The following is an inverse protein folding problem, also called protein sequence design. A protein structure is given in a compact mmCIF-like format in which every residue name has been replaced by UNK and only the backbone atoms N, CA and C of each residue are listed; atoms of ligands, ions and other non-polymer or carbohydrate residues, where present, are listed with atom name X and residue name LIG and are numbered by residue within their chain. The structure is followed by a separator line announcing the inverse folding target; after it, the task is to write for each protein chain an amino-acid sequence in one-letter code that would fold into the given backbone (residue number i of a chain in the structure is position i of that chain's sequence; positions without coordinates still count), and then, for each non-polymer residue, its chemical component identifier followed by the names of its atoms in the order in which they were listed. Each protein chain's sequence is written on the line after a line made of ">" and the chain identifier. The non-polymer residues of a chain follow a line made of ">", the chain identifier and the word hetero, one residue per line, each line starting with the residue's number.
data_IF_687942977122
#
_entry.id   IF_687942977122
#
_cell.length_a   1.000
_cell.length_b   1.000
_cell.length_c   1.000
_cell.angle_alpha   90.00
_cell.angle_beta   90.00
_cell.angle_gamma   90.00
#
_symmetry.space_group_name_H-M   'P 1'
#
loop_
_entity.id
_entity.type
_entity.pdbx_description
1 polymer ?
#
# COMPACT_ATOMS: atom_id res chain seq x y z
N UNK A 1 -31.09 -48.09 21.52
CA UNK A 1 -31.47 -46.78 20.23
C UNK A 1 -31.81 -45.30 21.60
N UNK A 2 -31.46 -44.67 20.91
CA UNK A 2 -31.70 -43.16 22.04
C UNK A 2 -32.66 -43.02 22.36
N UNK A 3 -33.09 -41.88 23.27
CA UNK A 3 -34.32 -42.06 23.69
C UNK A 3 -34.89 -40.69 23.11
N UNK A 4 -36.03 -40.16 23.08
CA UNK A 4 -36.50 -39.22 22.57
C UNK A 4 -36.55 -37.69 22.79
N UNK A 5 -36.15 -37.92 24.13
CA UNK A 5 -35.82 -36.80 24.75
C UNK A 5 -34.41 -36.34 24.07
N UNK A 6 -33.57 -37.38 24.35
CA UNK A 6 -31.40 -36.96 23.88
C UNK A 6 -31.58 -36.39 22.50
N UNK A 7 -32.81 -37.25 21.26
CA UNK A 7 -32.41 -36.49 20.14
C UNK A 7 -32.97 -35.07 20.06
N UNK A 8 -34.01 -35.08 20.55
CA UNK A 8 -34.59 -33.44 20.88
C UNK A 8 -32.94 -32.83 21.09
N UNK A 9 -32.66 -32.91 22.59
CA UNK A 9 -31.36 -32.27 22.68
C UNK A 9 -30.52 -32.25 22.07
N UNK A 10 -29.78 -33.01 20.81
CA UNK A 10 -28.65 -33.10 19.42
C UNK A 10 -29.22 -32.16 18.59
N UNK A 11 -30.79 -32.34 18.49
CA UNK A 11 -31.88 -31.34 17.36
C UNK A 11 -31.35 -29.63 17.46
N UNK A 12 -31.15 -29.68 19.47
CA UNK A 12 -31.52 -28.28 19.67
C UNK A 12 -29.62 -27.66 19.59
N UNK A 13 -29.27 -28.51 19.86
CA UNK A 13 -27.51 -28.50 20.24
C UNK A 13 -27.52 -27.84 18.72
N UNK A 14 -27.62 -28.73 17.46
CA UNK A 14 -26.99 -29.14 16.25
C UNK A 14 -27.90 -27.24 15.44
N UNK A 15 -28.87 -27.23 15.97
CA UNK A 15 -29.39 -25.73 15.50
C UNK A 15 -28.76 -24.57 16.06
N UNK A 16 -28.35 -24.32 17.77
CA UNK A 16 -27.71 -23.48 17.89
C UNK A 16 -25.97 -23.50 17.35
N UNK A 17 -25.62 -24.23 17.46
CA UNK A 17 -23.86 -24.24 16.26
C UNK A 17 -24.37 -24.04 15.09
N UNK A 18 -25.40 -24.09 14.23
CA UNK A 18 -25.59 -23.65 12.93
C UNK A 18 -26.05 -22.13 12.74
N UNK A 19 -26.65 -21.78 14.09
CA UNK A 19 -26.93 -20.17 13.63
C UNK A 19 -25.73 -19.86 14.37
N UNK A 20 -24.76 -20.10 15.21
CA UNK A 20 -23.27 -19.21 15.25
C UNK A 20 -23.03 -19.53 14.09
N UNK A 21 -22.53 -20.52 13.81
CA UNK A 21 -22.22 -20.53 12.05
C UNK A 21 -22.45 -19.43 11.10
N UNK A 22 -23.42 -18.88 11.09
CA UNK A 22 -24.28 -18.34 10.07
C UNK A 22 -23.57 -17.08 10.64
N UNK A 23 -23.60 -16.67 12.42
CA UNK A 23 -23.30 -15.56 12.87
C UNK A 23 -22.20 -15.36 12.30
N UNK A 24 -20.84 -16.63 12.57
CA UNK A 24 -19.47 -16.19 12.45
C UNK A 24 -19.09 -15.98 10.88
N UNK A 25 -19.66 -17.14 9.93
CA UNK A 25 -19.58 -16.46 8.86
C UNK A 25 -19.83 -14.77 8.33
N UNK A 26 -20.91 -14.17 8.95
CA UNK A 26 -21.00 -13.19 8.45
C UNK A 26 -19.81 -12.00 9.51
N UNK A 27 -19.89 -12.42 10.63
CA UNK A 27 -18.05 -11.81 11.57
C UNK A 27 -17.29 -11.74 10.70
N UNK A 28 -17.30 -12.68 9.84
CA UNK A 28 -15.42 -13.15 9.39
C UNK A 28 -15.30 -12.45 7.55
N UNK A 29 -16.88 -12.23 7.42
CA UNK A 29 -17.12 -11.70 6.06
C UNK A 29 -16.53 -9.87 6.38
N UNK A 30 -17.54 -9.58 7.70
CA UNK A 30 -17.69 -7.95 7.69
C UNK A 30 -15.60 -7.44 8.11
N UNK A 31 -14.75 -8.41 9.03
CA UNK A 31 -13.72 -7.98 9.75
C UNK A 31 -12.48 -8.22 8.08
N UNK A 32 -12.72 -9.11 7.22
CA UNK A 32 -12.06 -9.25 5.68
C UNK A 32 -12.13 -8.12 4.79
N UNK A 33 -13.44 -7.89 5.01
CA UNK A 33 -13.64 -6.11 4.50
C UNK A 33 -12.51 -4.94 5.05
N UNK A 34 -13.22 -4.92 6.17
CA UNK A 34 -12.10 -4.16 6.85
C UNK A 34 -10.76 -3.85 6.96
N UNK A 35 -10.33 -4.69 6.88
CA UNK A 35 -8.79 -5.31 6.26
C UNK A 35 -8.61 -4.89 5.35
N UNK A 36 -9.31 -5.36 4.53
CA UNK A 36 -8.75 -4.67 2.95
C UNK A 36 -8.89 -3.50 2.87
N UNK A 37 -10.02 -2.59 3.03
CA UNK A 37 -10.00 -1.42 3.59
C UNK A 37 -8.85 -0.62 4.36
N UNK A 38 -8.32 -1.29 5.17
CA UNK A 38 -7.22 -0.28 6.04
C UNK A 38 -5.80 -0.93 5.14
N UNK A 39 -5.86 -1.78 4.67
CA UNK A 39 -4.56 -2.31 3.58
C UNK A 39 -4.82 -1.66 2.73
N UNK A 40 -5.62 -1.05 1.89
CA UNK A 40 -6.12 0.26 0.95
C UNK A 40 -5.46 1.38 1.77
N UNK A 41 -5.59 1.84 2.65
CA UNK A 41 -5.62 3.14 3.27
C UNK A 41 -3.92 3.33 3.75
N UNK A 42 -3.60 2.22 3.75
CA UNK A 42 -2.34 2.09 4.59
C UNK A 42 -1.05 1.66 3.03
N UNK A 43 -2.03 1.78 1.89
CA UNK A 43 -1.26 1.03 0.90
C UNK A 43 0.68 2.45 0.61
N UNK A 44 1.63 1.51 0.59
CA UNK A 44 3.00 2.24 0.65
C UNK A 44 2.97 3.72 -0.58
N UNK A 45 2.08 3.15 -2.35
CA UNK A 45 2.20 3.72 -2.88
C UNK A 45 1.06 4.56 -3.02
N UNK A 46 -0.14 4.32 -2.54
CA UNK A 46 -1.09 5.48 -2.05
C UNK A 46 -0.82 6.40 -1.06
N UNK A 47 -0.26 5.96 -0.11
CA UNK A 47 0.54 6.89 0.77
C UNK A 47 1.46 7.61 -0.07
N UNK A 48 2.42 7.61 -0.64
CA UNK A 48 3.79 7.91 -1.23
C UNK A 48 2.96 9.18 -2.30
N UNK A 49 1.86 8.72 -2.99
CA UNK A 49 1.24 9.88 -4.08
C UNK A 49 0.32 10.78 -3.20
N UNK A 50 -0.03 10.57 -2.01
CA UNK A 50 -0.54 11.53 -1.55
C UNK A 50 0.24 12.36 -0.71
N UNK A 51 1.66 12.33 -0.57
CA UNK A 51 2.81 12.68 -0.28
C UNK A 51 3.43 13.86 -1.52
N UNK A 52 3.74 13.13 -2.28
CA UNK A 52 4.15 13.82 -3.48
C UNK A 52 2.97 14.44 -3.71
N UNK A 53 1.58 14.64 -3.82
CA UNK A 53 1.27 15.97 -4.17
C UNK A 53 0.65 16.88 -2.78
N UNK A 54 1.49 16.59 -2.01
CA UNK A 54 1.52 17.58 -0.98
C UNK A 54 2.24 18.70 -0.94
N UNK A 55 2.38 20.08 -0.24
CA UNK A 55 3.13 21.04 -0.32
C UNK A 55 4.77 20.76 0.34
N UNK A 56 4.86 19.31 1.28
CA UNK A 56 6.31 18.92 1.44
C UNK A 56 6.92 18.10 0.81
N UNK A 57 5.91 17.18 -0.08
CA UNK A 57 6.51 16.54 -1.58
C UNK A 57 7.10 17.32 -2.26
N UNK A 58 6.02 18.59 -2.63
CA UNK A 58 6.64 19.68 -3.77
C UNK A 58 7.64 20.23 -3.23
N UNK A 59 7.76 20.83 -2.03
CA UNK A 59 8.86 21.21 -1.19
C UNK A 59 10.46 20.65 -1.32
N UNK A 60 10.42 19.39 -0.89
CA UNK A 60 11.19 18.36 -1.28
C UNK A 60 11.66 18.27 -2.49
N UNK A 61 11.11 17.81 -3.70
CA UNK A 61 11.16 18.00 -5.15
C UNK A 61 12.03 19.27 -5.25
N UNK A 62 11.89 20.51 -4.94
CA UNK A 62 12.38 21.62 -5.43
C UNK A 62 14.13 21.56 -4.98
N UNK A 63 13.83 21.22 -3.77
CA UNK A 63 15.67 21.10 -2.76
C UNK A 63 16.13 19.95 -3.14
N UNK A 64 15.70 18.93 -3.66
CA UNK A 64 16.45 17.77 -4.36
C UNK A 64 16.79 18.03 -5.70
N UNK A 65 15.59 18.83 -6.19
CA UNK A 65 16.39 19.50 -7.62
C UNK A 65 17.91 20.67 -7.72
N UNK A 66 17.77 21.04 -6.58
CA UNK A 66 18.87 22.58 -6.13
C UNK A 66 19.86 21.35 -5.76
N UNK A 67 20.12 20.47 -4.88
CA UNK A 67 20.98 19.46 -4.36
C UNK A 67 21.28 18.35 -5.46
N UNK A 68 20.82 18.22 -6.53
CA UNK A 68 20.93 17.69 -7.90
C UNK A 68 21.63 18.41 -8.96
N UNK A 69 21.41 19.69 -8.75
CA UNK A 69 21.79 20.93 -9.36
C UNK A 69 21.34 20.93 -10.89
N UNK A 70 19.78 20.44 -10.93
CA UNK A 70 19.69 19.85 -11.88
C UNK A 70 19.56 18.84 -12.73
N UNK A 71 20.67 17.83 -12.67
CA UNK A 71 20.98 16.85 -12.93
C UNK A 71 20.19 15.76 -12.91
N UNK A 72 19.94 14.98 -13.51
CA UNK A 72 19.32 13.32 -13.31
C UNK A 72 20.27 12.40 -12.90
N UNK A 73 19.64 11.90 -12.05
CA UNK A 73 20.46 11.53 -11.12
C UNK A 73 21.20 9.92 -11.57
N UNK A 74 20.75 9.42 -12.61
CA UNK A 74 21.16 8.39 -13.21
C UNK A 74 22.15 8.72 -14.65
N UNK A 75 21.60 9.09 -15.44
CA UNK A 75 22.37 9.83 -16.65
C UNK A 75 22.96 10.88 -16.49
N UNK A 76 23.05 11.79 -15.38
CA UNK A 76 23.93 13.24 -15.31
C UNK A 76 23.31 13.62 -16.25
N UNK A 77 22.58 13.40 -16.93
CA UNK A 77 22.18 14.87 -18.11
C UNK A 77 21.43 15.71 -17.12
N UNK A 78 21.46 16.75 -17.70
CA UNK A 78 20.48 18.30 -17.63
C UNK A 78 18.86 18.26 -17.34
N UNK A 79 18.19 17.92 -16.98
CA UNK A 79 16.62 18.06 -17.10
C UNK A 79 16.01 19.04 -15.90
N UNK A 80 14.80 19.43 -16.92
CA UNK A 80 14.02 20.40 -16.03
C UNK A 80 13.17 20.16 -14.90
N UNK A 81 12.93 21.07 -13.69
CA UNK A 81 12.35 20.74 -12.25
C UNK A 81 10.77 20.10 -13.10
N UNK A 82 10.11 20.92 -13.80
CA UNK A 82 8.77 20.25 -14.09
C UNK A 82 9.10 18.99 -15.41
N UNK A 83 8.58 18.16 -15.19
CA UNK A 83 8.78 17.10 -15.79
C UNK A 83 9.91 15.80 -15.00
N UNK A 84 10.51 16.29 -14.03
CA UNK A 84 11.49 15.12 -13.31
C UNK A 84 10.14 14.66 -12.53
N UNK A 85 10.63 13.36 -12.61
CA UNK A 85 9.56 12.03 -11.31
C UNK A 85 10.88 12.11 -10.42
N UNK A 86 9.89 11.70 -9.15
CA UNK A 86 10.25 10.98 -8.01
C UNK A 86 10.50 9.73 -8.08
N UNK A 87 11.91 9.17 -8.05
CA UNK A 87 12.12 7.70 -8.09
C UNK A 87 12.58 6.80 -6.99
N UNK A 88 12.05 5.82 -6.69
CA UNK A 88 12.80 5.15 -5.29
C UNK A 88 13.90 4.16 -5.94
N UNK A 89 15.28 4.59 -5.42
CA UNK A 89 16.33 4.14 -5.44
C UNK A 89 15.97 2.13 -5.54
N UNK A 90 15.52 2.02 -4.48
CA UNK A 90 14.57 0.66 -3.88
C UNK A 90 13.18 0.93 -4.35
N UNK A 91 12.97 0.32 -5.17
CA UNK A 91 11.07 0.37 -5.38
C UNK A 91 10.35 -0.17 -4.29
N UNK A 92 9.17 0.74 -4.07
CA UNK A 92 8.25 0.40 -3.34
C UNK A 92 7.53 -1.07 -3.42
N UNK A 93 7.41 -1.24 -4.55
CA UNK A 93 6.91 -3.12 -4.51
C UNK A 93 7.63 -4.05 -4.45
N UNK A 94 9.23 -3.74 -3.78
CA UNK A 94 9.72 -4.68 -3.23
C UNK A 94 10.73 -4.36 -1.83
N UNK A 95 9.95 -3.03 -1.67
CA UNK A 95 10.54 -2.32 -0.23
C UNK A 95 9.78 -0.87 0.14
N UNK A 96 8.28 -1.52 0.35
CA UNK A 96 7.19 -0.41 0.93
C UNK A 96 7.29 -0.14 1.79
N UNK A 97 8.70 -0.45 2.79
CA UNK A 97 8.85 0.35 4.09
C UNK A 97 9.36 1.76 3.90
N UNK A 98 10.22 1.46 2.75
CA UNK A 98 10.94 2.98 2.15
C UNK A 98 10.21 4.05 1.36
N UNK A 99 9.20 3.64 1.40
CA UNK A 99 8.08 4.51 0.38
C UNK A 99 8.52 5.86 0.45
N UNK A 100 8.18 6.45 2.01
CA UNK A 100 8.80 7.65 2.00
C UNK A 100 9.93 8.28 2.76
N UNK A 101 10.84 7.65 2.72
CA UNK A 101 12.11 7.56 3.61
C UNK A 101 12.58 8.50 2.03
N UNK A 102 12.95 9.66 2.94
CA UNK A 102 13.54 10.67 1.78
C UNK A 102 14.76 9.98 1.29
N UNK A 103 15.95 9.73 2.09
CA UNK A 103 17.11 9.16 1.65
C UNK A 103 16.67 7.83 0.15
N UNK A 104 15.63 7.47 0.29
CA UNK A 104 15.88 6.18 -0.93
C UNK A 104 14.94 6.81 -1.97
N UNK A 105 14.62 8.66 -2.15
CA UNK A 105 14.50 9.29 -3.45
C UNK A 105 15.05 9.93 -4.08
N UNK A 106 14.74 10.13 -5.22
CA UNK A 106 15.91 10.57 -6.37
C UNK A 106 15.08 11.67 -7.29
N UNK A 107 15.39 12.15 -7.94
CA UNK A 107 14.96 12.86 -9.09
C UNK A 107 15.70 12.34 -10.65
N UNK A 108 14.67 11.67 -11.24
CA UNK A 108 14.99 11.21 -12.68
C UNK A 108 14.44 12.16 -13.92
N UNK A 109 14.91 12.11 -14.78
CA UNK A 109 14.13 12.30 -16.12
C UNK A 109 13.49 11.52 -16.76
N UNK A 110 12.35 11.72 -17.60
CA UNK A 110 11.43 10.86 -17.83
C UNK A 110 11.86 9.54 -18.58
N UNK A 111 12.67 9.28 -19.49
CA UNK A 111 13.99 8.36 -20.16
C UNK A 111 14.44 7.38 -19.27
N UNK A 112 14.96 8.17 -17.78
CA UNK A 112 15.66 7.47 -16.86
C UNK A 112 14.62 6.25 -16.17
N UNK A 113 13.61 7.50 -15.49
CA UNK A 113 12.73 6.51 -14.37
C UNK A 113 11.75 6.01 -15.98
N UNK A 114 11.69 5.86 -16.71
CA UNK A 114 10.81 4.85 -17.36
C UNK A 114 11.62 3.65 -17.66
N UNK A 115 12.87 3.37 -18.34
CA UNK A 115 13.74 2.03 -18.62
C UNK A 115 14.52 1.79 -17.27
N UNK A 116 14.39 2.58 -15.59
CA UNK A 116 14.27 1.87 -15.11
C UNK A 116 12.86 0.98 -14.02
N UNK A 117 12.23 1.03 -14.74
CA UNK A 117 10.79 0.70 -14.13
C UNK A 117 10.70 0.23 -12.49
N UNK A 118 10.11 -1.17 -12.43
CA UNK A 118 10.33 -1.37 -10.74
C UNK A 118 11.85 -2.68 -10.90
N UNK A 119 12.98 -1.70 -11.37
CA UNK A 119 14.24 -2.18 -10.83
C UNK A 119 14.87 -1.66 -9.67
#
# INVERSE_FOLDING_TARGET
>A
MLEDSEIKEIQEISQKAHDFNIKLAGFLKKNEKRRQELEEKNDPRHLFNKWKGSKDGQDWKQKQYAIQQGLCAMCKKSMPLIGSHIDHIKPISTHPQLALDVSNLRLLCPACNTSKGNK
#
